data_IF_111607078319
#
_entry.id   IF_111607078319
#
_cell.length_a   1.000
_cell.length_b   1.000
_cell.length_c   1.000
_cell.angle_alpha   90.00
_cell.angle_beta   90.00
_cell.angle_gamma   90.00
#
_symmetry.space_group_name_H-M   'P 1'
#
loop_
_entity.id
_entity.type
_entity.pdbx_description
1 polymer ?
#
# COMPACT_ATOMS: atom_id res chain seq x y z
N UNK A 1 -9.28 -21.00 17.21
CA UNK A 1 -8.95 -19.68 16.65
C UNK A 1 -10.20 -19.29 16.77
N UNK A 2 -9.85 -17.99 16.86
CA UNK A 2 -11.71 -17.10 17.23
C UNK A 2 -11.39 -15.76 16.61
N UNK A 3 -12.62 -15.52 15.45
CA UNK A 3 -12.86 -14.56 14.77
C UNK A 3 -14.15 -13.83 14.95
N UNK A 4 -14.13 -12.25 15.17
CA UNK A 4 -15.50 -11.83 15.48
C UNK A 4 -16.22 -11.56 14.03
N UNK A 5 -15.46 -12.01 13.00
CA UNK A 5 -15.74 -11.86 11.59
C UNK A 5 -16.95 -12.41 11.67
N UNK A 6 -17.96 -12.83 10.47
CA UNK A 6 -18.94 -13.73 10.01
C UNK A 6 -18.14 -15.00 9.19
N UNK A 7 -17.45 -14.16 8.21
CA UNK A 7 -16.48 -14.77 7.15
C UNK A 7 -14.91 -14.78 7.43
N UNK A 8 -14.51 -15.53 7.20
CA UNK A 8 -12.80 -16.12 7.81
C UNK A 8 -12.48 -14.84 6.52
N UNK A 9 -11.02 -14.22 6.46
CA UNK A 9 -10.62 -13.87 5.52
C UNK A 9 -10.83 -12.65 4.62
N UNK A 10 -11.60 -11.65 5.14
CA UNK A 10 -11.71 -10.86 4.20
C UNK A 10 -10.77 -9.92 3.87
N UNK A 11 -9.73 -9.81 4.42
CA UNK A 11 -8.28 -8.74 3.86
C UNK A 11 -8.02 -9.63 2.78
N UNK A 12 -7.86 -11.01 2.89
CA UNK A 12 -7.24 -12.15 1.28
C UNK A 12 -8.43 -11.70 0.38
N UNK A 13 -9.56 -11.39 0.82
CA UNK A 13 -10.48 -12.00 -0.52
C UNK A 13 -10.85 -10.37 -0.92
N UNK A 14 -10.50 -9.29 -0.55
CA UNK A 14 -10.26 -7.49 -1.20
C UNK A 14 -8.89 -7.71 -1.63
N UNK A 15 -8.06 -8.28 -1.58
CA UNK A 15 -6.61 -8.16 -2.12
C UNK A 15 -6.71 -8.44 -3.46
N UNK A 16 -5.68 -7.48 -3.94
CA UNK A 16 -5.43 -7.86 -5.48
C UNK A 16 -6.89 -7.66 -6.36
N UNK A 17 -7.47 -6.81 -5.93
CA UNK A 17 -8.98 -7.15 -6.82
C UNK A 17 -9.66 -8.10 -6.94
N UNK A 18 -9.77 -8.60 -5.45
CA UNK A 18 -10.38 -10.03 -5.49
C UNK A 18 -9.73 -11.67 -6.03
N UNK A 19 -8.30 -11.06 -6.41
CA UNK A 19 -7.37 -11.86 -7.11
C UNK A 19 -6.16 -12.51 -6.05
N UNK A 20 -6.42 -11.91 -4.96
CA UNK A 20 -4.87 -11.71 -4.42
C UNK A 20 -3.53 -12.10 -4.82
N UNK A 21 -3.04 -10.58 -4.30
CA UNK A 21 -1.81 -10.46 -4.59
C UNK A 21 -0.92 -11.44 -3.08
N UNK A 22 -0.82 -12.86 -3.21
CA UNK A 22 -0.28 -13.76 -2.34
C UNK A 22 1.15 -13.87 -1.63
N UNK A 23 1.90 -12.93 -2.64
CA UNK A 23 3.24 -13.07 -2.62
C UNK A 23 4.06 -11.78 -3.39
N UNK A 24 4.74 -11.78 -3.08
CA UNK A 24 5.95 -11.28 -4.19
C UNK A 24 7.67 -11.98 -4.27
N UNK A 25 7.74 -12.34 -5.32
CA UNK A 25 9.70 -13.30 -5.96
C UNK A 25 10.34 -12.66 -5.40
N UNK A 26 10.64 -11.46 -4.64
CA UNK A 26 11.61 -9.90 -4.74
C UNK A 26 11.27 -9.87 -3.16
N UNK A 27 10.18 -10.60 -2.49
CA UNK A 27 10.33 -9.91 -0.63
C UNK A 27 11.78 -10.41 -0.27
N UNK A 28 12.00 -8.67 0.39
CA UNK A 28 13.52 -8.75 0.96
C UNK A 28 13.18 -8.08 2.19
N UNK A 29 13.96 -8.34 3.33
CA UNK A 29 14.05 -7.93 4.38
C UNK A 29 14.01 -5.92 4.31
N UNK A 30 14.41 -5.43 3.35
CA UNK A 30 14.73 -4.25 2.87
C UNK A 30 13.84 -3.36 2.29
N UNK A 31 12.34 -4.15 1.91
CA UNK A 31 11.05 -3.78 1.69
C UNK A 31 10.03 -3.85 2.88
N UNK A 32 10.70 -3.71 4.53
CA UNK A 32 9.48 -3.73 5.28
C UNK A 32 10.43 -2.36 6.29
N UNK A 33 9.38 -1.40 6.05
CA UNK A 33 9.36 -0.16 6.70
C UNK A 33 9.51 -0.17 8.37
N UNK A 34 10.74 0.11 9.40
CA UNK A 34 10.38 -0.16 10.78
C UNK A 34 11.72 0.31 11.10
N UNK A 35 11.14 0.87 12.29
CA UNK A 35 12.12 1.67 13.36
C UNK A 35 13.18 0.21 13.94
N UNK A 36 13.34 -0.98 13.51
CA UNK A 36 13.73 -1.82 13.80
C UNK A 36 14.25 -3.12 12.70
N UNK A 37 14.91 -2.27 11.79
CA UNK A 37 14.91 -2.87 10.55
C UNK A 37 15.78 -4.52 10.54
N UNK A 38 16.07 -4.93 11.44
CA UNK A 38 16.75 -6.39 11.55
C UNK A 38 15.22 -7.36 12.07
N UNK A 39 14.70 -6.75 12.79
CA UNK A 39 13.56 -7.52 13.35
C UNK A 39 13.23 -8.87 12.00
N UNK A 40 12.44 -8.35 11.33
CA UNK A 40 12.11 -9.13 10.12
C UNK A 40 12.65 -10.22 9.46
N UNK A 41 13.71 -10.17 9.66
CA UNK A 41 15.06 -11.32 8.89
C UNK A 41 15.11 -12.40 9.56
N UNK A 42 14.24 -12.78 10.69
CA UNK A 42 14.48 -14.48 11.50
C UNK A 42 13.47 -14.58 10.91
N UNK A 43 12.23 -14.19 10.50
CA UNK A 43 10.59 -14.37 10.16
C UNK A 43 10.91 -14.86 8.96
N UNK A 44 11.32 -14.03 7.63
CA UNK A 44 12.00 -14.33 6.54
C UNK A 44 12.91 -15.28 6.12
N UNK A 45 13.61 -15.84 7.06
CA UNK A 45 14.19 -16.60 7.17
C UNK A 45 14.05 -18.41 7.23
N UNK A 46 13.05 -17.98 7.80
CA UNK A 46 12.16 -19.47 8.76
C UNK A 46 11.12 -19.50 7.70
N UNK A 47 10.05 -18.90 7.58
CA UNK A 47 9.57 -18.85 5.67
C UNK A 47 9.18 -17.59 5.33
N UNK A 48 9.67 -18.17 4.00
CA UNK A 48 10.09 -17.36 2.68
C UNK A 48 9.07 -17.50 1.82
N UNK A 49 8.63 -16.08 0.78
CA UNK A 49 8.11 -16.53 -0.09
C UNK A 49 8.14 -17.77 -1.12
N UNK A 50 9.14 -18.02 -0.65
CA UNK A 50 9.03 -19.47 -1.77
C UNK A 50 8.33 -21.04 -1.12
N UNK A 51 8.24 -20.72 0.41
CA UNK A 51 7.51 -21.69 0.63
C UNK A 51 6.35 -21.61 0.88
N UNK A 52 6.00 -20.29 0.62
CA UNK A 52 4.14 -19.97 0.49
C UNK A 52 3.79 -20.00 -0.95
N UNK A 53 4.66 -20.04 -2.12
CA UNK A 53 4.61 -20.37 -3.72
C UNK A 53 4.24 -22.08 -3.11
N UNK A 54 5.48 -22.61 -2.86
CA UNK A 54 5.20 -24.46 -2.45
C UNK A 54 3.66 -24.59 -2.25
N UNK A 55 3.16 -24.05 -1.09
CA UNK A 55 2.08 -24.19 -0.33
C UNK A 55 0.78 -24.01 -1.41
N UNK A 56 0.96 -22.96 -2.14
CA UNK A 56 0.12 -22.86 -3.06
C UNK A 56 -0.01 -23.57 -3.91
N UNK A 57 1.24 -23.69 -4.70
CA UNK A 57 1.37 -25.16 -5.33
C UNK A 57 0.65 -26.62 -5.22
N UNK A 58 1.25 -27.01 -3.95
CA UNK A 58 0.47 -27.85 -3.14
C UNK A 58 -0.65 -28.53 -3.58
N UNK A 59 -1.70 -26.97 -3.07
CA UNK A 59 -3.10 -27.22 -3.67
C UNK A 59 -3.55 -26.70 -4.59
N UNK A 60 -2.68 -27.12 -5.62
CA UNK A 60 -2.83 -27.10 -7.50
C UNK A 60 -3.88 -25.66 -7.57
N UNK A 61 -3.08 -24.60 -6.85
CA UNK A 61 -3.90 -23.29 -7.59
C UNK A 61 -2.97 -22.52 -8.55
N UNK A 62 -3.56 -22.48 -9.39
CA UNK A 62 -3.02 -21.67 -10.62
C UNK A 62 -2.62 -19.92 -10.37
N UNK A 63 -1.48 -19.56 -10.81
CA UNK A 63 -1.40 -18.28 -10.33
C UNK A 63 -0.25 -17.98 -11.11
N UNK A 64 -0.39 -16.52 -11.95
CA UNK A 64 0.65 -15.72 -12.59
C UNK A 64 1.60 -14.73 -11.62
N UNK A 65 2.40 -14.59 -12.44
CA UNK A 65 3.47 -12.79 -12.17
C UNK A 65 2.90 -12.01 -12.91
N UNK A 66 2.30 -10.73 -12.73
CA UNK A 66 1.47 -9.99 -13.05
C UNK A 66 2.80 -8.86 -13.46
N UNK A 67 3.36 -7.90 -12.98
CA UNK A 67 4.75 -7.89 -12.43
C UNK A 67 5.01 -7.35 -10.98
N UNK A 68 6.90 -6.93 -11.77
CA UNK A 68 8.00 -6.56 -10.40
C UNK A 68 8.01 -8.14 -9.06
N UNK A 69 7.73 -9.37 -10.08
CA UNK A 69 7.66 -9.90 -8.75
C UNK A 69 6.26 -10.27 -8.00
N UNK A 70 5.01 -9.43 -8.47
CA UNK A 70 3.96 -9.98 -7.48
C UNK A 70 3.16 -11.03 -8.22
N UNK A 71 2.72 -11.89 -6.96
CA UNK A 71 2.02 -13.21 -7.65
C UNK A 71 0.28 -12.86 -7.27
N UNK A 72 -0.40 -13.36 -8.39
CA UNK A 72 -1.72 -13.27 -8.10
C UNK A 72 -2.66 -14.54 -8.75
N UNK A 73 -2.97 -15.01 -8.09
CA UNK A 73 -4.25 -16.54 -8.45
C UNK A 73 -5.11 -15.91 -9.43
N UNK A 74 -4.96 -16.66 -10.51
CA UNK A 74 -5.89 -16.78 -11.57
C UNK A 74 -7.18 -16.69 -11.37
N UNK A 75 -7.70 -17.33 -10.86
CA UNK A 75 -9.20 -17.64 -10.54
C UNK A 75 -9.94 -16.24 -9.70
N UNK A 76 -9.34 -16.91 -8.32
CA UNK A 76 -9.93 -15.72 -7.31
C UNK A 76 -9.38 -15.70 -5.94
N UNK A 77 -8.93 -14.47 -5.30
CA UNK A 77 -8.92 -14.84 -3.44
C UNK A 77 -9.33 -15.74 -2.89
N UNK A 78 -10.49 -16.77 -3.07
CA UNK A 78 -11.38 -17.87 -2.64
C UNK A 78 -10.47 -18.70 -2.12
N UNK A 79 -9.05 -18.83 -3.43
CA UNK A 79 -8.77 -20.29 -3.39
C UNK A 79 -7.51 -20.57 -2.51
N UNK A 80 -7.07 -19.19 -2.01
CA UNK A 80 -6.26 -18.66 -0.90
C UNK A 80 -6.66 -19.28 0.51
N UNK A 81 -8.24 -18.97 0.30
CA UNK A 81 -8.42 -18.74 1.90
C UNK A 81 -9.00 -20.29 2.00
N UNK A 82 -9.99 -20.67 1.01
CA UNK A 82 -10.01 -21.80 0.69
C UNK A 82 -8.79 -23.34 1.33
N UNK A 83 -7.98 -22.66 1.26
CA UNK A 83 -6.24 -23.73 0.81
C UNK A 83 -6.19 -23.28 2.68
N UNK A 84 -6.13 -21.90 3.13
CA UNK A 84 -5.62 -21.57 4.83
C UNK A 84 -6.95 -22.50 5.61
N UNK A 85 -7.99 -22.11 5.05
CA UNK A 85 -9.04 -22.90 5.84
C UNK A 85 -9.06 -24.94 6.16
N UNK A 86 -8.37 -25.23 4.67
CA UNK A 86 -7.83 -26.65 4.72
C UNK A 86 -6.87 -27.23 5.44
N UNK A 87 -5.74 -26.39 5.38
CA UNK A 87 -4.69 -26.94 6.23
C UNK A 87 -5.31 -26.68 7.89
N UNK A 88 -5.70 -25.78 8.55
CA UNK A 88 -6.26 -25.56 9.93
C UNK A 88 -7.08 -26.61 9.77
N UNK A 89 -8.41 -27.14 9.11
CA UNK A 89 -8.90 -28.99 9.12
C UNK A 89 -7.77 -30.04 9.59
N UNK A 90 -6.60 -29.72 8.49
CA UNK A 90 -6.13 -30.78 8.35
C UNK A 90 -5.04 -31.29 9.85
N UNK A 91 -4.83 -29.64 9.94
CA UNK A 91 -4.16 -29.44 11.75
C UNK A 91 -4.63 -29.51 12.92
N UNK A 92 -6.47 -29.88 12.82
CA UNK A 92 -7.60 -30.25 13.36
C UNK A 92 -7.59 -28.63 14.48
N UNK A 93 -7.61 -27.40 13.81
CA UNK A 93 -7.72 -26.29 14.25
C UNK A 93 -9.42 -26.08 14.67
N UNK A 94 -9.89 -26.02 15.17
CA UNK A 94 -11.26 -25.31 16.34
C UNK A 94 -11.23 -23.95 15.81
N UNK A 95 -12.23 -23.67 14.56
CA UNK A 95 -12.15 -22.26 14.36
C UNK A 95 -13.93 -21.46 14.31
N UNK A 96 -13.58 -20.59 15.34
CA UNK A 96 -14.98 -20.00 16.26
C UNK A 96 -15.23 -18.61 15.31
N UNK A 97 -16.32 -18.66 14.64
CA UNK A 97 -16.62 -17.33 14.00
C UNK A 97 -17.25 -16.35 14.78
N UNK A 98 -17.63 -15.13 14.37
CA UNK A 98 -18.65 -14.25 15.52
C UNK A 98 -18.73 -14.06 16.70
N UNK A 99 -16.98 -14.20 17.31
CA UNK A 99 -16.70 -14.75 18.83
C UNK A 99 -16.28 -13.16 19.04
N UNK A 100 -16.69 -12.70 19.51
CA UNK A 100 -16.15 -11.35 19.93
C UNK A 100 -15.74 -11.43 20.84
N UNK A 101 -14.41 -11.30 21.98
CA UNK A 101 -13.42 -11.29 22.77
C UNK A 101 -13.55 -9.73 23.38
N UNK A 102 -13.83 -10.13 24.46
CA UNK A 102 -14.34 -8.85 25.79
C UNK A 102 -13.67 -8.86 26.38
N UNK A 103 -12.52 -9.29 26.84
CA UNK A 103 -11.45 -9.50 27.59
C UNK A 103 -10.19 -10.30 27.44
N UNK A 104 -9.05 -9.93 27.60
CA UNK A 104 -7.60 -10.97 27.53
C UNK A 104 -7.32 -10.76 28.78
N UNK A 105 -7.06 -11.49 29.71
CA UNK A 105 -6.34 -11.64 31.09
C UNK A 105 -5.05 -12.82 31.17
N UNK A 106 -4.36 -12.76 32.05
CA UNK A 106 -3.43 -13.82 32.28
C UNK A 106 -3.73 -14.02 33.79
N UNK A 107 -3.92 -15.09 34.48
CA UNK A 107 -4.14 -15.95 35.63
C UNK A 107 -3.56 -16.93 35.72
N UNK A 108 -2.79 -16.92 36.98
CA UNK A 108 -1.71 -18.18 37.30
C UNK A 108 -0.23 -18.79 36.29
N UNK A 109 -0.17 -17.85 35.38
CA UNK A 109 0.39 -18.45 33.81
C UNK A 109 -0.01 -19.22 32.69
N UNK A 110 -1.64 -18.60 32.72
CA UNK A 110 -2.65 -19.21 31.50
C UNK A 110 -3.00 -17.58 31.31
N UNK A 111 -2.66 -18.07 29.89
CA UNK A 111 -4.28 -16.83 29.35
C UNK A 111 -5.53 -17.05 29.41
N UNK A 112 -5.71 -15.90 29.83
CA UNK A 112 -7.83 -16.29 29.68
C UNK A 112 -8.73 -14.83 28.63
N UNK A 113 -9.21 -15.62 28.09
CA UNK A 113 -9.81 -14.95 26.52
C UNK A 113 -11.31 -15.19 27.05
N UNK A 114 -12.00 -13.96 27.22
CA UNK A 114 -13.34 -13.95 27.61
C UNK A 114 -14.25 -13.56 26.64
N UNK A 115 -15.55 -14.10 25.97
CA UNK A 115 -16.61 -13.14 25.47
C UNK A 115 -17.74 -13.38 26.50
N UNK A 116 -18.69 -12.96 25.89
CA UNK A 116 -20.32 -13.04 26.96
C UNK A 116 -20.40 -14.04 27.70
N UNK A 117 -20.48 -15.37 26.22
CA UNK A 117 -21.07 -16.72 26.97
C UNK A 117 -19.88 -17.76 27.38
N UNK A 118 -18.90 -17.35 26.73
CA UNK A 118 -17.50 -18.30 26.76
C UNK A 118 -16.06 -18.19 27.46
N UNK A 119 -15.64 -18.23 28.00
CA UNK A 119 -14.22 -18.42 28.56
C UNK A 119 -13.47 -19.75 28.24
N UNK A 120 -12.24 -19.16 27.44
CA UNK A 120 -11.20 -20.34 27.31
C UNK A 120 -9.77 -19.83 27.80
N UNK A 121 -8.69 -20.46 28.32
CA UNK A 121 -7.59 -20.58 28.93
C UNK A 121 -6.84 -21.60 27.91
N UNK A 122 -5.34 -20.69 28.11
CA UNK A 122 -4.41 -21.46 27.62
C UNK A 122 -2.95 -21.22 27.84
N UNK A 123 -2.03 -21.91 27.55
CA UNK A 123 -0.73 -21.69 27.98
C UNK A 123 0.18 -20.81 27.17
N UNK A 124 -0.39 -20.40 26.44
CA UNK A 124 0.19 -19.37 25.01
C UNK A 124 -1.03 -19.22 24.40
N UNK A 125 -0.67 -17.83 23.83
CA UNK A 125 -1.75 -16.31 23.38
C UNK A 125 -0.90 -15.91 22.23
N UNK A 126 -2.04 -16.15 20.79
CA UNK A 126 -1.77 -15.37 19.90
C UNK A 126 -2.68 -14.69 19.10
N UNK A 127 -1.73 -13.31 19.25
CA UNK A 127 -2.87 -12.25 18.88
C UNK A 127 -2.65 -11.75 17.39
N UNK A 128 -3.08 -12.04 16.48
CA UNK A 128 -3.12 -12.40 15.24
C UNK A 128 -4.21 -10.68 14.49
N UNK A 129 -4.86 -10.47 14.94
CA UNK A 129 -6.00 -9.23 14.54
C UNK A 129 -5.47 -8.26 13.68
N UNK A 130 -4.55 -8.55 13.34
CA UNK A 130 -4.28 -7.37 12.23
C UNK A 130 -4.40 -5.83 12.82
N UNK A 131 -3.97 -4.64 11.84
CA UNK A 131 -4.26 -3.49 11.65
C UNK A 131 -5.39 -2.84 12.00
N UNK A 132 -4.89 -1.12 11.63
CA UNK A 132 -6.51 -0.18 11.93
C UNK A 132 -7.00 0.16 10.06
N UNK A 133 -6.04 -1.07 9.07
CA UNK A 133 -6.67 -0.55 7.78
C UNK A 133 -7.64 -1.41 7.36
N UNK A 134 -8.51 -0.63 6.47
CA UNK A 134 -10.08 -1.46 6.36
C UNK A 134 -11.48 -1.51 7.25
N UNK A 135 -11.34 -0.67 8.03
CA UNK A 135 -12.04 -0.93 9.27
C UNK A 135 -13.94 -1.18 8.61
N UNK A 136 -14.37 -0.97 7.29
CA UNK A 136 -15.59 -1.93 7.33
C UNK A 136 -14.88 -3.64 7.07
N UNK A 137 -14.58 -3.97 7.37
CA UNK A 137 -14.02 -5.48 6.84
C UNK A 137 -13.48 -6.00 8.46
N UNK A 138 -13.78 -4.88 9.53
CA UNK A 138 -13.60 -5.82 10.68
C UNK A 138 -12.57 -5.08 11.49
N UNK A 139 -11.08 -4.47 10.35
CA UNK A 139 -10.00 -3.77 11.16
C UNK A 139 -10.11 -2.95 12.72
N UNK A 140 -9.65 -3.21 13.52
CA UNK A 140 -9.30 -2.31 14.65
C UNK A 140 -8.22 -2.41 15.52
N UNK A 141 -8.58 -1.43 16.52
CA UNK A 141 -7.16 -1.27 17.68
C UNK A 141 -6.96 -2.40 18.70
N UNK A 142 -7.81 -3.14 18.55
CA UNK A 142 -8.16 -4.62 19.68
C UNK A 142 -6.44 -5.16 20.34
N UNK A 143 -5.93 -5.63 18.77
CA UNK A 143 -4.50 -5.95 19.19
C UNK A 143 -3.46 -4.91 19.83
N UNK A 144 -3.65 -3.51 19.58
CA UNK A 144 -2.83 -2.76 19.99
C UNK A 144 -3.28 -2.52 21.56
N UNK A 145 -4.62 -2.86 22.31
CA UNK A 145 -5.11 -2.30 23.40
C UNK A 145 -4.65 -3.61 24.38
N UNK A 146 -4.57 -4.45 23.99
CA UNK A 146 -4.17 -6.15 24.52
C UNK A 146 -2.53 -5.84 24.86
N UNK A 147 -1.44 -5.64 23.70
CA UNK A 147 -0.65 -4.80 24.12
C UNK A 147 -0.24 -4.10 24.90
N UNK A 148 -1.02 -3.07 24.99
CA UNK A 148 -1.17 -2.00 26.01
C UNK A 148 -1.15 -2.68 27.26
N UNK A 149 -1.89 -3.38 27.39
CA UNK A 149 -2.72 -3.87 29.11
C UNK A 149 -1.72 -4.85 28.80
N UNK A 150 -0.99 -5.39 28.54
CA UNK A 150 0.31 -6.58 28.81
C UNK A 150 1.35 -5.47 29.14
N UNK A 151 1.25 -3.95 29.02
CA UNK A 151 2.34 -2.99 29.00
C UNK A 151 3.75 -2.75 28.00
N UNK A 152 2.99 -3.11 26.55
CA UNK A 152 4.50 -2.99 25.71
C UNK A 152 3.76 -1.78 24.70
N UNK A 153 4.74 -1.38 24.08
CA UNK A 153 4.33 0.06 24.11
C UNK A 153 4.03 -0.45 22.37
N UNK A 154 3.26 0.78 21.66
CA UNK A 154 2.84 0.81 20.90
C UNK A 154 3.40 2.17 19.89
N UNK A 155 4.51 1.83 19.32
CA UNK A 155 4.59 3.08 17.60
C UNK A 155 3.23 3.44 16.96
N UNK A 156 3.42 4.78 17.13
CA UNK A 156 2.25 5.52 16.44
C UNK A 156 1.78 4.96 15.06
N UNK A 157 0.80 4.64 15.19
CA UNK A 157 0.19 3.96 13.77
C UNK A 157 -0.25 4.78 12.67
N UNK A 158 -0.03 4.79 11.49
CA UNK A 158 -0.41 6.03 10.66
C UNK A 158 -1.11 4.83 9.24
N UNK A 159 -2.02 5.23 8.64
CA UNK A 159 -2.70 4.72 7.60
C UNK A 159 -1.38 4.72 5.83
N UNK A 160 -0.74 3.74 5.54
CA UNK A 160 0.11 2.97 4.55
C UNK A 160 0.03 2.86 3.25
N UNK A 161 0.11 2.69 2.54
CA UNK A 161 -0.41 2.51 1.20
C UNK A 161 -1.73 2.89 0.87
N UNK A 162 -1.99 3.73 0.91
CA UNK A 162 -3.17 4.95 0.61
C UNK A 162 -2.90 5.84 -0.17
N UNK A 163 -4.13 6.19 -0.77
CA UNK A 163 -3.93 7.54 -1.78
C UNK A 163 -4.14 9.01 -0.47
N UNK A 164 -3.36 9.91 -1.63
CA UNK A 164 -2.67 11.30 -0.87
C UNK A 164 -4.06 12.35 -1.90
N UNK A 165 -4.31 12.86 -0.88
CA UNK A 165 -5.13 14.21 -0.51
C UNK A 165 -4.71 15.40 -1.03
N UNK A 166 -5.26 16.70 -1.65
CA UNK A 166 -4.40 17.55 -1.82
C UNK A 166 -5.61 18.66 -1.65
N UNK A 167 -5.16 19.83 -1.49
CA UNK A 167 -5.90 21.38 -1.43
C UNK A 167 -6.17 21.65 -2.43
N UNK A 168 -7.88 22.58 -2.44
CA UNK A 168 -8.29 22.51 -3.86
C UNK A 168 -8.27 22.85 -5.11
N UNK A 169 -6.93 23.77 -5.33
CA UNK A 169 -6.32 23.66 -7.03
C UNK A 169 -5.79 22.23 -7.37
N UNK A 170 -5.05 21.38 -6.49
CA UNK A 170 -4.69 20.66 -7.51
C UNK A 170 -5.95 19.66 -7.14
N UNK A 171 -6.55 19.24 -6.36
CA UNK A 171 -7.79 18.68 -6.54
C UNK A 171 -8.65 19.33 -7.63
N UNK A 172 -8.50 20.42 -8.06
CA UNK A 172 -9.78 20.50 -9.07
C UNK A 172 -9.12 19.63 -10.52
N UNK A 173 -7.66 19.39 -10.53
CA UNK A 173 -6.93 18.84 -11.12
C UNK A 173 -7.50 17.91 -11.69
N UNK A 174 -7.58 16.80 -10.35
CA UNK A 174 -7.64 15.60 -9.92
C UNK A 174 -8.67 15.20 -10.38
N UNK A 175 -10.12 15.83 -9.93
CA UNK A 175 -11.47 15.91 -10.31
C UNK A 175 -11.65 15.53 -12.29
N UNK A 176 -11.22 16.63 -12.80
CA UNK A 176 -11.22 16.58 -14.22
C UNK A 176 -10.31 15.24 -14.75
N UNK A 177 -9.74 15.14 -14.44
CA UNK A 177 -8.76 13.96 -14.71
C UNK A 177 -8.88 12.73 -14.30
N UNK A 178 -10.27 12.64 -12.90
CA UNK A 178 -10.39 10.90 -12.78
C UNK A 178 -10.61 10.37 -13.74
N UNK A 179 -10.19 9.14 -12.98
CA UNK A 179 -9.99 7.78 -13.84
C UNK A 179 -8.88 7.56 -14.99
N UNK A 180 -8.42 9.18 -14.89
CA UNK A 180 -7.10 8.68 -15.55
C UNK A 180 -5.88 7.90 -15.00
N UNK A 181 -5.05 6.84 -16.10
CA UNK A 181 -3.83 6.81 -15.43
C UNK A 181 -2.56 7.10 -16.27
N UNK A 182 -1.61 7.84 -15.43
CA UNK A 182 -0.33 7.56 -16.47
C UNK A 182 0.68 6.88 -15.65
N UNK A 183 2.14 6.22 -16.75
CA UNK A 183 3.48 6.07 -15.84
C UNK A 183 4.13 6.85 -15.49
N UNK A 184 4.17 6.91 -14.09
CA UNK A 184 5.53 8.26 -13.89
C UNK A 184 6.35 7.32 -12.45
N UNK A 185 7.09 8.44 -12.63
CA UNK A 185 8.60 8.05 -11.59
C UNK A 185 7.71 9.00 -10.39
N UNK A 186 7.33 8.81 -8.95
CA UNK A 186 6.93 9.55 -7.52
C UNK A 186 8.54 9.09 -6.74
N UNK A 187 8.48 10.69 -6.33
CA UNK A 187 9.80 10.38 -5.26
C UNK A 187 9.68 11.35 -4.49
N UNK A 188 10.10 10.61 -2.58
CA UNK A 188 9.93 10.99 -1.64
C UNK A 188 11.74 11.49 -1.29
N UNK A 189 12.52 12.67 -0.97
CA UNK A 189 13.77 12.26 -0.74
C UNK A 189 14.21 11.55 -1.46
N UNK A 190 15.10 10.48 -1.13
CA UNK A 190 16.41 9.77 -1.66
C UNK A 190 14.69 8.69 -2.27
N UNK A 191 14.06 8.44 -2.01
CA UNK A 191 12.96 7.23 -2.29
C UNK A 191 12.23 7.46 -3.69
N UNK A 192 11.88 6.41 -4.29
CA UNK A 192 11.58 6.91 -5.64
C UNK A 192 10.72 5.41 -6.24
N UNK A 193 9.73 5.35 -6.67
CA UNK A 193 8.87 4.58 -7.12
C UNK A 193 8.46 4.80 -8.60
N UNK A 194 8.48 3.89 -9.42
CA UNK A 194 8.42 4.26 -11.06
C UNK A 194 7.13 3.14 -11.03
N UNK A 195 5.93 3.32 -11.36
CA UNK A 195 4.89 2.76 -11.51
C UNK A 195 3.56 4.12 -11.87
N UNK A 196 2.47 2.93 -12.26
CA UNK A 196 1.18 3.81 -12.68
C UNK A 196 1.02 4.96 -11.57
N UNK A 197 0.42 5.76 -11.67
CA UNK A 197 -0.09 6.70 -10.84
C UNK A 197 -1.70 7.16 -11.63
N UNK A 198 -2.83 6.98 -10.54
CA UNK A 198 -3.76 7.25 -11.08
C UNK A 198 -4.41 9.04 -10.75
N UNK A 199 -5.28 9.91 -10.84
CA UNK A 199 -6.07 10.59 -10.37
C UNK A 199 -7.58 9.89 -10.51
N UNK A 200 -7.98 10.43 -9.40
CA UNK A 200 -9.14 10.38 -8.56
C UNK A 200 -9.98 11.85 -8.25
N UNK A 201 -11.16 11.77 -8.12
CA UNK A 201 -12.25 12.75 -7.30
C UNK A 201 -11.88 13.44 -6.22
N UNK A 202 -10.62 12.62 -5.12
CA UNK A 202 -10.33 13.04 -3.93
C UNK A 202 -8.77 13.45 -3.82
N UNK A 203 -8.16 12.97 -5.19
CA UNK A 203 -6.50 13.11 -4.98
C UNK A 203 -5.59 12.58 -5.87
N UNK A 204 -4.82 11.80 -5.40
CA UNK A 204 -3.88 10.92 -6.35
C UNK A 204 -3.45 9.63 -5.42
N UNK A 205 -3.84 8.46 -6.40
CA UNK A 205 -3.46 7.18 -6.40
C UNK A 205 -2.93 6.14 -7.61
N UNK A 206 -2.76 5.08 -7.16
CA UNK A 206 -2.01 4.29 -8.14
C UNK A 206 -1.22 3.58 -7.23
N UNK A 207 -0.27 2.57 -7.68
CA UNK A 207 1.09 2.02 -7.13
C UNK A 207 1.64 2.84 -6.66
N UNK A 208 2.35 3.76 -7.12
CA UNK A 208 3.52 4.55 -7.08
C UNK A 208 3.34 5.78 -5.83
N UNK A 209 1.89 6.22 -5.97
CA UNK A 209 1.34 7.03 -4.74
C UNK A 209 1.61 6.23 -3.46
N UNK A 210 0.30 4.90 -3.63
CA UNK A 210 0.54 4.07 -2.64
C UNK A 210 1.91 4.27 -2.05
N UNK A 211 2.71 3.34 -2.95
CA UNK A 211 4.02 3.23 -2.08
C UNK A 211 4.77 4.21 -2.13
N UNK A 212 4.83 5.31 -1.78
CA UNK A 212 5.05 6.65 -1.74
C UNK A 212 4.56 7.16 -0.15
N UNK A 213 3.38 7.04 -0.41
CA UNK A 213 2.83 7.33 0.57
C UNK A 213 3.26 6.83 1.87
N UNK A 214 3.51 5.59 2.09
CA UNK A 214 4.17 5.06 3.05
C UNK A 214 5.54 5.72 3.82
N UNK A 215 6.34 6.26 2.92
CA UNK A 215 7.24 7.11 3.48
C UNK A 215 7.04 8.63 3.17
N UNK A 216 6.13 9.27 2.87
CA UNK A 216 5.83 10.58 2.90
C UNK A 216 5.49 11.28 4.21
N UNK A 217 6.02 12.46 4.54
CA UNK A 217 5.65 12.99 5.92
C UNK A 217 4.31 14.47 6.06
N UNK A 218 3.37 14.18 6.65
CA UNK A 218 2.57 15.57 6.71
C UNK A 218 3.35 16.61 5.88
N UNK A 219 2.94 17.95 5.54
CA UNK A 219 3.96 19.15 5.24
C UNK A 219 5.14 18.90 4.08
N UNK A 220 5.15 18.11 3.92
CA UNK A 220 6.19 18.05 2.90
C UNK A 220 6.07 17.54 1.45
N UNK A 221 6.36 17.87 0.56
CA UNK A 221 6.36 17.90 -0.71
C UNK A 221 6.67 16.56 -1.49
N UNK A 222 6.02 15.72 -2.75
CA UNK A 222 6.49 14.60 -3.26
C UNK A 222 6.78 15.52 -4.65
N UNK A 223 7.68 14.64 -5.17
CA UNK A 223 7.61 14.88 -6.72
C UNK A 223 7.21 14.04 -7.95
N UNK A 224 6.64 14.64 -8.71
CA UNK A 224 6.68 13.56 -9.76
C UNK A 224 6.66 13.89 -11.15
N UNK A 225 7.73 12.83 -12.06
CA UNK A 225 8.02 12.63 -13.41
C UNK A 225 6.94 12.01 -14.32
N UNK A 226 6.20 12.31 -14.68
CA UNK A 226 5.05 12.04 -15.47
C UNK A 226 5.83 11.19 -17.31
N UNK A 227 7.32 11.41 -17.59
CA UNK A 227 8.28 11.15 -18.82
C UNK A 227 9.12 10.87 -18.22
N UNK A 228 9.63 9.70 -17.80
CA UNK A 228 10.48 9.11 -16.76
C UNK A 228 11.70 9.20 -17.87
N UNK A 229 11.65 8.47 -19.31
CA UNK A 229 11.94 7.81 -20.17
C UNK A 229 12.71 9.03 -21.03
N UNK A 230 12.39 10.82 -20.70
CA UNK A 230 12.34 11.59 -21.84
C UNK A 230 12.93 12.84 -20.92
N UNK A 231 13.57 13.55 -21.42
CA UNK A 231 13.50 15.03 -20.96
C UNK A 231 12.79 15.86 -22.15
N UNK A 232 11.51 15.94 -21.20
CA UNK A 232 10.53 16.98 -22.27
C UNK A 232 11.31 18.24 -22.62
N UNK A 233 12.12 18.95 -22.08
CA UNK A 233 12.30 20.30 -22.39
C UNK A 233 13.22 19.94 -23.87
N UNK A 234 14.06 19.00 -24.02
CA UNK A 234 15.56 18.71 -25.02
C UNK A 234 14.07 17.99 -25.99
N UNK A 235 13.29 17.77 -26.20
CA UNK A 235 12.46 17.41 -26.78
C UNK A 235 11.45 18.14 -27.68
N UNK A 236 11.27 18.96 -26.76
CA UNK A 236 10.16 20.41 -27.35
C UNK A 236 11.07 21.34 -27.94
N UNK A 237 12.96 21.39 -27.51
CA UNK A 237 13.82 22.04 -28.15
C UNK A 237 13.68 21.72 -29.92
N UNK A 238 13.85 20.25 -29.97
CA UNK A 238 14.39 19.64 -31.05
C UNK A 238 12.46 19.77 -32.35
N UNK A 239 12.21 19.74 -31.51
CA UNK A 239 10.77 19.47 -32.13
C UNK A 239 10.27 20.68 -32.49
N UNK A 240 10.67 21.52 -31.59
CA UNK A 240 10.74 23.87 -32.20
C UNK A 240 11.91 23.83 -33.75
N UNK A 241 12.08 23.11 -33.61
CA UNK A 241 13.60 23.06 -34.98
C UNK A 241 13.29 22.42 -36.04
N UNK A 242 12.60 21.31 -35.75
CA UNK A 242 12.18 19.87 -36.96
C UNK A 242 10.61 20.50 -37.15
N UNK A 243 9.64 20.92 -36.48
CA UNK A 243 8.34 20.76 -36.81
C UNK A 243 8.10 22.02 -36.54
N UNK A 244 8.22 23.33 -36.67
CA UNK A 244 7.62 24.75 -35.78
C UNK A 244 6.10 25.21 -35.90
N UNK A 245 5.82 24.86 -37.04
CA UNK A 245 3.95 24.58 -37.08
C UNK A 245 3.02 24.09 -36.50
N UNK A 246 3.75 22.86 -35.64
CA UNK A 246 2.74 22.15 -35.07
C UNK A 246 2.44 22.91 -33.42
N UNK A 247 1.18 21.98 -33.23
CA UNK A 247 0.68 22.77 -32.05
C UNK A 247 1.39 22.66 -31.13
N UNK A 248 1.62 22.84 -29.70
CA UNK A 248 2.58 22.41 -28.15
C UNK A 248 1.51 21.79 -28.12
N UNK A 249 -0.31 22.05 -28.05
CA UNK A 249 -0.87 20.68 -27.06
C UNK A 249 -0.73 19.13 -28.04
N UNK A 250 -0.91 19.23 -29.12
CA UNK A 250 -0.52 18.00 -29.47
C UNK A 250 1.23 17.15 -29.83
N UNK A 251 1.75 17.95 -29.87
CA UNK A 251 3.28 17.42 -29.39
C UNK A 251 3.08 17.02 -28.06
N UNK A 252 2.50 17.94 -26.84
CA UNK A 252 2.50 17.10 -25.68
C UNK A 252 1.92 15.80 -25.75
N UNK A 253 0.59 15.77 -26.37
CA UNK A 253 -0.33 14.20 -26.42
C UNK A 253 0.39 13.38 -27.25
N UNK A 254 1.15 13.94 -27.53
CA UNK A 254 2.16 12.48 -28.38
C UNK A 254 2.68 11.97 -26.88
N UNK A 255 2.93 12.44 -25.68
CA UNK A 255 3.81 11.99 -24.65
C UNK A 255 3.16 11.33 -23.75
N UNK A 256 2.09 12.27 -23.27
CA UNK A 256 1.08 12.41 -21.97
C UNK A 256 -0.76 11.70 -22.86
N UNK A 257 -1.58 11.32 -22.14
CA UNK A 257 -2.99 11.35 -22.20
C UNK A 257 -3.44 12.79 -22.73
N UNK A 258 -4.05 12.73 -23.72
CA UNK A 258 -4.66 14.34 -24.10
C UNK A 258 -5.07 15.15 -23.59
N UNK A 259 -5.66 15.06 -22.53
CA UNK A 259 -6.95 15.24 -21.46
C UNK A 259 -5.66 15.72 -20.16
N UNK A 260 -4.92 14.67 -20.16
CA UNK A 260 -3.53 15.76 -19.23
C UNK A 260 -2.96 16.74 -19.61
N UNK A 261 -2.15 16.60 -21.24
CA UNK A 261 -1.30 17.30 -22.29
C UNK A 261 -2.47 18.71 -21.78
N UNK A 262 -4.07 18.34 -22.85
CA UNK A 262 -4.45 20.04 -22.12
C UNK A 262 -4.90 20.80 -21.09
N UNK A 263 -4.76 20.08 -19.91
CA UNK A 263 -5.01 20.34 -18.38
C UNK A 263 -3.37 21.35 -18.23
N UNK A 264 -2.22 20.89 -18.73
CA UNK A 264 -1.22 21.30 -18.15
C UNK A 264 -0.58 22.27 -19.31
N UNK A 265 -1.25 22.28 -20.47
CA UNK A 265 -1.27 23.60 -21.26
C UNK A 265 -1.87 24.48 -20.88
N UNK A 266 -3.26 24.42 -20.23
CA UNK A 266 -4.06 25.45 -19.81
C UNK A 266 -3.49 26.06 -18.80
N UNK A 267 -3.30 25.68 -17.41
CA UNK A 267 -2.03 25.45 -16.60
C UNK A 267 -1.32 26.50 -16.52
N UNK A 268 -0.55 26.63 -17.77
CA UNK A 268 0.87 27.57 -17.74
C UNK A 268 0.25 28.10 -19.00
N UNK A 269 -0.89 28.39 -19.63
CA UNK A 269 -1.44 29.51 -20.31
C UNK A 269 -0.10 29.40 -21.81
N UNK A 270 -0.31 28.28 -22.43
CA UNK A 270 0.09 27.75 -23.51
C UNK A 270 -0.36 27.55 -24.79
N UNK A 271 -0.28 27.63 -26.10
CA UNK A 271 -1.28 27.78 -27.07
C UNK A 271 -0.78 28.23 -27.95
N UNK A 272 -1.27 27.68 -29.51
CA UNK A 272 -0.59 28.01 -30.67
C UNK A 272 0.62 26.55 -31.19
N UNK A 273 1.27 27.61 -31.92
CA UNK A 273 2.44 26.80 -32.58
C UNK A 273 3.80 26.76 -31.52
N UNK A 274 4.36 25.79 -31.65
CA UNK A 274 5.57 25.55 -31.07
C UNK A 274 6.81 26.38 -30.98
N UNK A 275 6.84 27.22 -32.40
CA UNK A 275 7.77 27.96 -33.07
C UNK A 275 7.65 29.41 -32.26
N UNK A 276 5.90 30.13 -31.87
CA UNK A 276 5.45 31.25 -30.97
C UNK A 276 5.81 30.98 -29.57
N UNK A 277 6.27 29.84 -29.25
CA UNK A 277 6.40 29.88 -27.21
C UNK A 277 8.31 29.82 -27.12
N UNK A 278 8.22 30.92 -26.20
CA UNK A 278 9.53 31.03 -25.78
C UNK A 278 10.02 30.18 -25.10
N UNK A 279 11.29 29.66 -25.61
CA UNK A 279 12.28 28.40 -25.00
C UNK A 279 12.13 28.63 -23.28
N UNK A 280 11.94 29.88 -22.69
CA UNK A 280 11.62 29.72 -21.12
C UNK A 280 10.16 29.40 -20.40
N UNK A 281 9.17 29.73 -21.50
CA UNK A 281 7.93 28.74 -21.27
C UNK A 281 8.04 27.46 -21.81
N UNK A 282 8.59 26.77 -22.97
CA UNK A 282 8.68 25.37 -23.01
C UNK A 282 9.61 24.68 -21.89
N UNK A 283 10.60 25.52 -21.59
CA UNK A 283 11.36 25.11 -20.31
C UNK A 283 10.00 24.54 -19.18
N UNK A 284 9.45 25.78 -18.32
CA UNK A 284 8.80 25.67 -17.81
C UNK A 284 7.83 24.43 -17.79
N UNK A 285 7.58 24.31 -19.17
CA UNK A 285 6.57 22.73 -19.53
C UNK A 285 7.42 21.74 -19.00
N UNK A 286 8.31 21.84 -19.65
CA UNK A 286 9.13 20.28 -19.14
C UNK A 286 9.30 20.24 -18.08
N UNK A 287 9.41 20.98 -17.27
CA UNK A 287 9.70 21.08 -15.46
C UNK A 287 8.37 20.97 -14.79
N UNK A 288 7.72 21.11 -15.44
CA UNK A 288 5.93 21.03 -14.68
C UNK A 288 5.78 19.55 -15.19
N UNK A 289 6.22 18.67 -16.39
CA UNK A 289 6.20 17.33 -16.33
C UNK A 289 6.98 16.67 -16.11
N UNK A 290 8.42 16.77 -16.45
CA UNK A 290 9.34 16.38 -15.72
C UNK A 290 9.92 15.96 -13.97
N UNK A 291 9.01 17.36 -13.64
CA UNK A 291 9.18 17.70 -11.82
C UNK A 291 8.55 18.41 -11.37
N UNK A 292 7.18 17.76 -11.69
CA UNK A 292 5.59 18.09 -10.62
C UNK A 292 6.07 18.24 -9.49
N UNK A 293 5.84 19.30 -8.42
CA UNK A 293 6.34 19.28 -7.10
C UNK A 293 4.64 19.34 -6.57
N UNK A 294 3.89 18.65 -5.87
CA UNK A 294 3.09 18.84 -5.33
C UNK A 294 3.01 18.11 -4.14
N UNK A 295 1.85 19.29 -2.85
CA UNK A 295 2.69 18.73 -1.29
C UNK A 295 0.69 18.47 -1.24
N UNK A 296 1.03 17.33 -0.16
CA UNK A 296 -0.07 16.21 -0.19
C UNK A 296 -0.62 17.11 0.99
N UNK A 297 -2.27 17.41 1.56
CA UNK A 297 -2.58 17.66 2.23
C UNK A 297 -2.95 16.72 4.01
N UNK A 298 -2.74 15.81 2.88
CA UNK A 298 -3.25 14.75 3.89
C UNK A 298 -3.27 12.88 2.92
N UNK A 299 -3.88 12.16 3.65
CA UNK A 299 -4.12 10.92 2.86
C UNK A 299 -5.52 10.72 3.09
N UNK A 300 -6.44 9.44 2.41
CA UNK A 300 -8.08 8.98 2.86
C UNK A 300 -8.17 8.43 4.08
N UNK A 301 -6.98 8.45 4.64
CA UNK A 301 -6.90 7.47 6.06
C UNK A 301 -6.79 5.80 6.01
N UNK A 302 -7.34 5.42 7.34
CA UNK A 302 -7.33 3.76 7.19
C UNK A 302 -9.07 3.38 6.30
N UNK A 303 -9.22 4.24 5.92
CA UNK A 303 -10.98 3.64 5.25
C UNK A 303 -10.41 2.85 3.83
N UNK A 304 -9.04 3.63 3.27
CA UNK A 304 -8.59 3.29 2.05
C UNK A 304 -7.33 2.78 1.92
N UNK A 305 -6.76 2.75 3.32
CA UNK A 305 -5.44 2.19 3.33
C UNK A 305 -5.19 1.08 2.95
N UNK A 306 -3.96 0.46 2.68
CA UNK A 306 -3.73 -1.55 2.58
C UNK A 306 -3.64 -1.91 3.90
N UNK A 307 -2.11 -0.81 4.40
CA UNK A 307 -1.40 -1.97 5.43
C UNK A 307 -1.37 -0.36 6.70
N UNK A 308 -1.43 -0.74 7.36
CA UNK A 308 -1.33 0.03 8.98
C UNK A 308 0.50 0.19 9.29
N UNK A 309 1.21 1.48 9.18
CA UNK A 309 2.32 1.28 9.96
C UNK A 309 2.47 1.58 11.41
N UNK A 310 3.66 1.51 11.67
CA UNK A 310 3.87 1.54 13.68
C UNK A 310 2.78 0.07 14.04
N UNK A 311 2.37 0.06 14.86
CA UNK A 311 1.82 -1.05 15.90
C UNK A 311 2.64 -1.53 17.25
N UNK A 312 2.86 -2.89 17.72
CA UNK A 312 3.04 -3.04 19.00
C UNK A 312 5.00 -2.94 18.45
N UNK A 313 6.15 -2.40 19.70
CA UNK A 313 7.33 -2.12 19.45
C UNK A 313 7.90 -3.68 19.42
N UNK A 314 8.60 -3.11 18.19
CA UNK A 314 9.31 -4.84 18.18
C UNK A 314 10.46 -4.69 18.73
N UNK A 315 10.88 -4.35 19.50
CA UNK A 315 12.00 -4.32 20.14
C UNK A 315 11.55 -5.28 21.35
N UNK A 316 10.06 -5.16 21.75
CA UNK A 316 9.86 -6.15 23.05
C UNK A 316 9.27 -7.35 22.80
N UNK A 317 9.49 -7.66 21.14
CA UNK A 317 9.23 -9.20 20.79
C UNK A 317 10.54 -9.84 20.11
N UNK A 318 10.23 -10.87 20.48
CA UNK A 318 11.70 -12.00 20.50
C UNK A 318 11.20 -11.96 18.62
N UNK A 319 12.43 -11.81 17.95
CA UNK A 319 12.51 -12.19 16.02
C UNK A 319 12.55 -13.40 15.75
N UNK A 320 12.73 -14.42 16.83
CA UNK A 320 13.08 -15.42 16.66
C UNK A 320 11.62 -16.48 16.53
N UNK A 321 11.29 -15.95 17.79
CA UNK A 321 9.83 -16.91 18.18
C UNK A 321 8.38 -15.98 18.00
N UNK A 322 8.59 -14.73 17.72
CA UNK A 322 7.51 -13.83 17.55
C UNK A 322 7.20 -13.41 19.10
N UNK A 323 7.32 -14.11 20.51
CA UNK A 323 6.82 -13.67 21.85
C UNK A 323 7.27 -13.17 22.27
N UNK A 324 6.47 -12.26 23.04
CA UNK A 324 6.74 -11.32 24.04
C UNK A 324 7.96 -10.78 24.62
N UNK A 325 9.42 -10.35 24.74
CA UNK A 325 9.99 -10.22 25.99
C UNK A 325 9.76 -10.37 27.16
N UNK A 326 8.42 -9.62 27.67
CA UNK A 326 7.79 -9.26 29.03
C UNK A 326 6.96 -10.48 29.45
N UNK A 327 6.67 -11.12 28.68
CA UNK A 327 5.37 -12.07 29.07
C UNK A 327 5.45 -13.39 28.04
N UNK A 328 5.97 -14.16 28.49
CA UNK A 328 5.76 -15.74 28.12
C UNK A 328 4.61 -16.20 27.82
N UNK A 329 4.55 -17.06 26.36
CA UNK A 329 3.34 -17.51 26.06
C UNK A 329 2.68 -16.63 25.28
N UNK A 330 2.72 -15.23 25.00
CA UNK A 330 2.30 -14.29 24.64
C UNK A 330 3.31 -13.89 23.39
#
# INVERSE_FOLDING_TARGET
LVDHAKKIGEKIRISGGGRCNFTNLNTKPDKFISQNPKFVRSALSQYTQHDFINLVKKHKIDFHEKKLGQLFCDKSAKQIIDMLLLECEWANVEIKKEFVVNEVDKDNNEYVVKSADNIYKSNSLVVATGGLSVPKIGASSFGYEVAKKFGMDIIETLPALVPLTFNEKILNICKELTGLSVEAVVSFKKILFEEGMLFTHRGLSGPSILQISSYWKQGENIKVNMSPKLNVYQFLEEKKKSNPKQDIQNIISDLLPKRLAQIICEEINLKGNIWEISNKALKSLGDRINSWIVNPTGSEGYRTAEVTLGGVNTNEISSKTMMSLKHQGL
#
